data_IF_156277182807
#
_entry.id   IF_156277182807
#
_cell.length_a   1.000
_cell.length_b   1.000
_cell.length_c   1.000
_cell.angle_alpha   90.00
_cell.angle_beta   90.00
_cell.angle_gamma   90.00
#
_symmetry.space_group_name_H-M   'P 1'
#
loop_
_entity.id
_entity.type
_entity.pdbx_description
1 polymer ?
#
# COMPACT_ATOMS: atom_id res chain seq x y z
N UNK A 1 0.02 -19.78 -2.95
CA UNK A 1 -0.24 -17.84 -3.24
C UNK A 1 0.89 -16.95 -3.65
N UNK A 2 0.63 -15.86 -4.80
CA UNK A 2 1.90 -15.20 -4.89
C UNK A 2 2.39 -14.37 -3.53
N UNK A 3 4.02 -14.01 -3.42
CA UNK A 3 4.08 -13.53 -1.88
C UNK A 3 3.35 -12.15 -1.68
N UNK A 4 2.66 -12.06 -0.66
CA UNK A 4 2.48 -10.80 -0.28
C UNK A 4 3.33 -10.60 0.75
N UNK A 5 3.63 -8.93 0.30
CA UNK A 5 3.73 -8.07 1.32
C UNK A 5 2.92 -7.64 2.13
N UNK A 6 2.86 -7.62 3.60
CA UNK A 6 2.45 -6.34 4.26
C UNK A 6 2.02 -5.59 4.44
N UNK A 7 1.22 -4.58 4.58
CA UNK A 7 1.13 -3.17 4.60
C UNK A 7 0.05 -2.77 5.28
N UNK A 8 -0.07 -1.23 5.37
CA UNK A 8 -1.20 -0.05 5.80
C UNK A 8 -1.27 0.86 5.06
N UNK A 9 -2.88 0.88 4.88
CA UNK A 9 -3.13 2.25 4.15
C UNK A 9 -3.81 3.19 5.57
N UNK A 10 -3.20 4.26 4.70
CA UNK A 10 -4.13 5.49 5.76
C UNK A 10 -4.44 6.40 5.02
N UNK A 11 -5.85 6.50 4.80
CA UNK A 11 -6.74 7.33 4.27
C UNK A 11 -6.23 8.95 4.26
N UNK A 12 -5.89 10.00 3.59
CA UNK A 12 -5.05 11.20 3.74
C UNK A 12 -6.53 12.04 4.04
N UNK A 13 -7.69 11.62 3.88
CA UNK A 13 -9.22 12.72 4.10
C UNK A 13 -9.45 12.12 5.77
N UNK A 14 -9.25 10.92 6.34
CA UNK A 14 -10.11 10.87 7.24
C UNK A 14 -8.88 10.68 8.44
N UNK A 15 -7.84 10.25 7.89
CA UNK A 15 -6.65 9.88 8.92
C UNK A 15 -7.22 8.17 9.54
N UNK A 16 -7.86 7.79 8.96
CA UNK A 16 -8.10 6.28 9.48
C UNK A 16 -7.12 5.42 8.69
N UNK A 17 -6.48 4.26 9.66
CA UNK A 17 -5.81 3.33 9.12
C UNK A 17 -6.26 1.83 8.82
N UNK A 18 -5.88 1.32 7.87
CA UNK A 18 -6.51 0.27 7.26
C UNK A 18 -5.16 -1.17 7.11
N UNK A 19 -5.57 -2.37 7.30
CA UNK A 19 -4.60 -3.53 6.95
C UNK A 19 -4.25 -3.38 5.10
N UNK A 20 -3.29 -4.22 4.53
CA UNK A 20 -3.41 -4.08 3.34
C UNK A 20 -2.28 -5.50 2.98
N UNK A 21 -2.79 -5.88 2.19
CA UNK A 21 -1.68 -6.92 1.70
C UNK A 21 -1.16 -6.85 -0.04
N UNK A 22 -0.16 -6.33 0.06
CA UNK A 22 0.33 -5.79 -1.14
C UNK A 22 0.98 -7.34 -2.10
N UNK A 23 0.51 -7.02 -3.54
CA UNK A 23 1.08 -7.87 -4.39
C UNK A 23 1.24 -7.06 -6.04
N UNK A 24 1.63 -7.54 -6.95
CA UNK A 24 2.30 -7.47 -8.54
C UNK A 24 2.84 -5.88 -8.22
N UNK A 25 3.76 -5.91 -7.11
CA UNK A 25 4.63 -4.69 -6.73
C UNK A 25 5.15 -4.28 -8.04
N UNK A 26 4.79 -2.94 -8.71
CA UNK A 26 5.85 -2.48 -9.66
C UNK A 26 6.63 -0.86 -9.55
N UNK A 27 7.40 -0.92 -10.07
CA UNK A 27 7.86 0.67 -9.80
C UNK A 27 6.78 1.86 -10.17
N UNK A 28 5.60 1.63 -10.85
CA UNK A 28 4.52 2.13 -11.11
C UNK A 28 3.41 1.98 -9.99
N UNK A 29 3.45 1.35 -9.57
CA UNK A 29 2.08 0.87 -8.73
C UNK A 29 2.18 -0.70 -8.45
N UNK A 30 0.82 -0.93 -7.35
CA UNK A 30 0.85 -2.24 -7.48
C UNK A 30 -0.88 -2.75 -6.76
N UNK A 31 -0.89 -4.20 -7.09
CA UNK A 31 -2.57 -4.32 -6.11
C UNK A 31 -2.15 -4.24 -4.79
N UNK A 32 -3.53 -4.13 -4.26
CA UNK A 32 -3.69 -3.81 -2.80
C UNK A 32 -5.09 -4.55 -2.16
N UNK A 33 -5.12 -5.89 -1.22
CA UNK A 33 -6.16 -6.50 -0.90
C UNK A 33 -6.11 -5.55 0.80
N UNK A 34 -7.46 -4.87 0.75
CA UNK A 34 -7.73 -4.27 1.88
C UNK A 34 -9.14 -4.37 2.62
N UNK A 35 -10.04 -3.74 3.44
CA UNK A 35 -11.23 -3.68 3.79
C UNK A 35 -11.49 -2.21 3.26
N UNK A 36 -10.52 -1.39 2.87
CA UNK A 36 -10.80 0.43 2.71
C UNK A 36 -11.34 0.22 1.44
N UNK A 37 -12.62 1.03 1.15
CA UNK A 37 -13.20 1.23 -0.03
C UNK A 37 -12.84 2.57 -0.58
N UNK A 38 -12.01 3.42 -1.55
CA UNK A 38 -11.40 4.68 -1.98
C UNK A 38 -12.39 5.04 -2.77
N UNK A 39 -12.70 6.83 -2.91
CA UNK A 39 -13.10 7.16 -4.11
C UNK A 39 -12.25 6.60 -5.33
N UNK A 40 -12.52 6.73 -6.87
CA UNK A 40 -11.66 6.91 -7.85
C UNK A 40 -10.77 7.96 -8.14
N UNK A 41 -9.50 8.36 -7.98
CA UNK A 41 -8.71 8.92 -8.08
C UNK A 41 -8.03 9.39 -6.83
N UNK A 42 -8.55 8.57 -5.70
CA UNK A 42 -8.47 9.17 -4.16
C UNK A 42 -6.73 8.77 -3.54
N UNK A 43 -5.90 9.88 -3.25
CA UNK A 43 -4.94 9.65 -2.61
C UNK A 43 -4.66 9.54 -1.24
N UNK A 44 -4.08 8.04 -1.04
CA UNK A 44 -3.97 7.20 -0.13
C UNK A 44 -2.32 7.31 0.33
N UNK A 45 -2.11 7.09 1.64
CA UNK A 45 -0.56 7.11 1.88
C UNK A 45 -0.69 5.49 2.54
N UNK A 46 0.23 4.56 1.56
CA UNK A 46 0.80 2.96 1.72
C UNK A 46 1.60 2.88 2.53
N UNK A 47 1.92 1.80 3.46
CA UNK A 47 3.19 1.48 3.75
C UNK A 47 3.32 0.57 3.30
N UNK A 48 4.56 -0.40 2.84
CA UNK A 48 4.78 -1.86 2.57
C UNK A 48 5.83 -2.02 3.64
N UNK A 49 5.56 -3.07 3.81
CA UNK A 49 6.49 -4.08 4.81
C UNK A 49 6.99 -4.87 4.33
N UNK A 50 8.48 -4.90 3.65
CA UNK A 50 9.03 -6.04 2.86
C UNK A 50 9.42 -7.15 3.92
N UNK A 51 9.72 -8.20 3.33
CA UNK A 51 10.26 -9.39 4.38
C UNK A 51 11.97 -8.71 4.48
N UNK A 52 12.69 -9.41 5.80
CA UNK A 52 13.90 -9.72 6.00
C UNK A 52 14.49 -10.29 5.26
N UNK A 53 16.02 -9.76 4.32
CA UNK A 53 16.70 -10.11 3.29
C UNK A 53 18.11 -10.83 4.34
N UNK A 54 18.20 -12.12 4.25
CA UNK A 54 19.57 -12.53 4.98
C UNK A 54 19.36 -12.51 6.38
N UNK A 55 18.11 -12.11 6.87
CA UNK A 55 18.12 -11.84 8.45
C UNK A 55 18.32 -10.15 8.88
N UNK A 56 18.49 -9.06 7.68
CA UNK A 56 18.19 -8.35 8.25
C UNK A 56 16.93 -7.54 8.16
N UNK A 57 16.34 -6.59 8.99
CA UNK A 57 15.14 -5.92 8.78
C UNK A 57 15.27 -4.76 7.62
N UNK A 58 14.56 -5.05 6.74
CA UNK A 58 14.18 -4.43 5.68
C UNK A 58 13.60 -2.96 6.32
N UNK A 59 13.75 -1.84 5.89
CA UNK A 59 13.17 -0.91 5.98
C UNK A 59 11.52 -0.50 5.28
N UNK A 60 10.82 -0.09 6.18
CA UNK A 60 9.14 -0.08 5.58
C UNK A 60 9.31 1.31 4.35
N UNK A 61 8.86 0.93 3.02
CA UNK A 61 8.63 1.66 2.36
C UNK A 61 7.22 2.39 2.22
N UNK A 62 7.15 3.66 2.45
CA UNK A 62 5.70 4.80 2.81
C UNK A 62 6.23 5.47 1.26
N UNK A 63 4.98 5.53 0.82
CA UNK A 63 4.57 6.66 -0.57
C UNK A 63 3.39 6.82 -0.59
N UNK A 64 2.71 7.99 -1.11
CA UNK A 64 1.47 8.40 -1.70
C UNK A 64 1.58 7.72 -3.08
N UNK A 65 -0.21 6.96 -3.20
CA UNK A 65 -0.66 6.23 -4.03
C UNK A 65 -1.86 6.90 -4.62
N UNK A 66 -2.09 6.66 -5.78
CA UNK A 66 -3.98 6.95 -6.18
C UNK A 66 -4.44 5.55 -6.58
N UNK A 67 -5.71 5.82 -5.87
CA UNK A 67 -6.54 4.61 -6.47
C UNK A 67 -7.22 4.44 -7.76
N UNK A 68 -6.94 3.88 -8.57
CA UNK A 68 -7.25 3.55 -10.30
C UNK A 68 -8.19 2.46 -10.24
N UNK A 69 -7.86 1.48 -9.72
CA UNK A 69 -9.53 0.14 -9.87
C UNK A 69 -9.81 0.40 -8.24
N UNK A 70 -10.96 -0.29 -8.13
CA UNK A 70 -11.61 -0.87 -6.91
C UNK A 70 -12.41 -2.45 -7.00
N UNK A 71 -12.36 -3.40 -6.91
CA UNK A 71 -13.07 -4.71 -7.21
C UNK A 71 -13.29 -5.35 -5.31
N UNK A 72 -14.79 -5.70 -5.86
CA UNK A 72 -15.13 -6.47 -4.73
C UNK A 72 -14.80 -7.62 -4.56
N UNK A 73 -13.44 -8.35 -3.50
CA UNK A 73 -12.90 -9.77 -3.82
C UNK A 73 -14.52 -10.77 -2.64
N UNK A 74 -14.44 -9.75 -1.66
CA UNK A 74 -15.48 -10.79 -0.51
C UNK A 74 -16.05 -9.49 -0.19
N UNK A 75 -18.00 -10.21 -0.29
CA UNK A 75 -18.92 -9.10 -0.50
C UNK A 75 -19.05 -8.26 1.24
N UNK A 76 -18.63 -6.77 1.12
CA UNK A 76 -18.50 -6.07 2.09
C UNK A 76 -16.89 -6.09 3.19
N UNK A 77 -16.72 -7.04 2.62
CA UNK A 77 -15.30 -7.29 3.60
C UNK A 77 -13.78 -6.95 3.48
N UNK A 78 -13.47 -7.63 1.49
CA UNK A 78 -12.44 -7.57 1.48
C UNK A 78 -12.40 -6.58 -0.37
N UNK A 79 -11.75 -5.83 -0.36
CA UNK A 79 -11.83 -4.91 -2.14
C UNK A 79 -10.18 -5.42 -2.23
N UNK A 80 -10.24 -5.32 -3.31
CA UNK A 80 -8.89 -5.36 -4.43
C UNK A 80 -8.55 -4.04 -4.99
N UNK A 81 -7.38 -3.31 -4.46
CA UNK A 81 -7.17 -1.72 -5.33
C UNK A 81 -6.20 -1.87 -6.24
N UNK A 82 -6.13 -1.85 -7.37
CA UNK A 82 -5.24 -1.28 -8.09
C UNK A 82 -4.97 0.11 -7.73
N UNK A 83 -3.70 0.74 -7.70
CA UNK A 83 -2.88 1.87 -7.13
C UNK A 83 -1.29 2.29 -7.87
N UNK A 84 -1.83 3.60 -8.36
CA UNK A 84 -0.50 4.08 -9.25
C UNK A 84 0.20 4.89 -7.72
N UNK A 85 1.55 4.62 -7.66
CA UNK A 85 2.55 5.56 -7.04
C UNK A 85 2.64 6.76 -7.60
N UNK A 86 2.79 7.77 -6.55
CA UNK A 86 2.31 9.24 -7.30
C UNK A 86 3.66 9.91 -6.37
N UNK A 87 3.83 9.96 -5.41
CA UNK A 87 5.15 10.33 -4.99
C UNK A 87 6.25 9.54 -3.94
N UNK A 88 7.50 9.08 -4.85
CA UNK A 88 8.06 7.72 -3.86
C UNK A 88 8.84 9.31 -2.54
N UNK A 89 8.55 9.65 -1.98
CA UNK A 89 9.57 10.48 -1.23
C UNK A 89 10.60 9.57 -0.57
N UNK A 90 11.87 9.67 -1.17
CA UNK A 90 13.09 8.68 -0.54
C UNK A 90 13.21 9.18 0.79
N UNK A 91 13.21 7.66 1.75
CA UNK A 91 13.33 8.12 2.89
C UNK A 91 14.62 9.21 3.44
N UNK A 92 14.36 10.17 3.94
CA UNK A 92 15.19 11.16 4.44
C UNK A 92 16.18 10.17 5.11
N UNK A 93 17.42 10.29 4.91
CA UNK A 93 18.79 9.61 5.91
C UNK A 93 18.75 10.91 7.24
N UNK A 94 18.05 10.70 7.99
CA UNK A 94 18.88 11.28 9.11
C UNK A 94 19.97 11.02 9.76
N UNK A 95 21.15 11.10 9.54
CA UNK A 95 22.13 10.79 9.90
C UNK A 95 22.64 11.35 11.38
N UNK A 96 22.77 10.57 12.37
CA UNK A 96 23.19 11.23 13.70
C UNK A 96 24.09 10.33 13.61
#
# INVERSE_FOLDING_TARGET
MPPHCQGKLRSLITGQTYPALCYDVRITGMQVCTPYVPQLGERIELTVYPPDIGGRPSDPFTTEVEAVSCVELQRGELYQLGVNIVSSAAPTQRTR
#
